data_IF_984495964009
#
_entry.id   IF_984495964009
#
_cell.length_a   1.000
_cell.length_b   1.000
_cell.length_c   1.000
_cell.angle_alpha   90.00
_cell.angle_beta   90.00
_cell.angle_gamma   90.00
#
_symmetry.space_group_name_H-M   'P 1'
#
loop_
_entity.id
_entity.type
_entity.pdbx_description
1 polymer ?
#
# COMPACT_ATOMS: atom_id res chain seq x y z
N UNK A 1 3.17 -7.59 -17.35
CA UNK A 1 2.23 -6.32 -17.00
C UNK A 1 2.08 -6.49 -15.86
N UNK A 2 2.16 -6.00 -14.51
CA UNK A 2 1.93 -5.91 -13.49
C UNK A 2 0.63 -5.88 -13.45
N UNK A 3 -0.27 -6.66 -12.60
CA UNK A 3 -1.96 -6.38 -12.09
C UNK A 3 -2.05 -5.28 -11.38
N UNK A 4 -3.23 -4.59 -11.47
CA UNK A 4 -3.91 -3.50 -10.19
C UNK A 4 -4.01 -4.47 -8.72
N UNK A 5 -4.03 -5.46 -8.78
CA UNK A 5 -3.83 -6.12 -6.99
C UNK A 5 -2.28 -6.40 -7.07
N UNK A 6 -1.81 -7.29 -8.37
CA UNK A 6 -0.08 -7.33 -7.68
C UNK A 6 0.59 -5.93 -7.29
N UNK A 7 0.43 -4.56 -8.07
CA UNK A 7 0.55 -3.62 -7.87
C UNK A 7 0.18 -2.81 -6.46
N UNK A 8 -1.29 -2.96 -5.93
CA UNK A 8 -1.85 -3.04 -4.69
C UNK A 8 -0.91 -3.33 -3.98
N UNK A 9 -0.88 -4.80 -3.51
CA UNK A 9 -0.42 -5.81 -2.76
C UNK A 9 1.26 -5.61 -2.86
N UNK A 10 1.77 -5.03 -3.33
CA UNK A 10 3.43 -4.55 -3.27
C UNK A 10 3.73 -3.04 -2.76
N UNK A 11 2.44 -1.69 -2.92
CA UNK A 11 2.55 -0.57 -2.50
C UNK A 11 2.38 -1.02 -0.89
N UNK A 12 1.25 -1.80 -0.30
CA UNK A 12 0.98 -1.91 1.01
C UNK A 12 2.19 -2.39 1.72
N UNK A 13 2.58 -3.93 0.97
CA UNK A 13 3.62 -4.69 1.84
C UNK A 13 4.93 -3.85 1.79
N UNK A 14 5.02 -2.79 1.15
CA UNK A 14 6.29 -1.98 1.60
C UNK A 14 5.89 -0.53 2.31
N UNK A 15 4.75 -0.14 2.83
CA UNK A 15 4.34 0.14 3.85
C UNK A 15 4.27 -0.78 5.29
N UNK A 16 4.17 -2.17 5.01
CA UNK A 16 4.22 -3.14 5.87
C UNK A 16 5.88 -3.18 6.33
N UNK A 17 6.63 -3.68 5.40
CA UNK A 17 8.19 -3.59 5.77
C UNK A 17 8.48 -2.24 6.15
N UNK A 18 8.63 -1.12 5.92
CA UNK A 18 9.25 -0.01 6.55
C UNK A 18 8.69 0.36 7.57
N UNK A 19 7.28 -0.12 8.50
CA UNK A 19 6.46 -0.30 9.71
C UNK A 19 8.21 -1.01 10.53
N UNK A 20 8.04 -2.78 9.71
CA UNK A 20 8.93 -3.09 10.73
C UNK A 20 10.49 -2.68 10.93
N UNK A 21 11.14 -2.35 9.70
CA UNK A 21 12.45 -1.44 9.87
C UNK A 21 12.43 -0.42 10.87
N UNK A 22 11.34 0.55 11.16
CA UNK A 22 11.18 1.66 11.85
C UNK A 22 11.02 1.43 13.17
N UNK A 23 10.61 -0.08 13.57
CA UNK A 23 10.62 -0.07 14.70
C UNK A 23 11.84 -1.25 15.64
N UNK A 24 12.58 -2.32 14.63
CA UNK A 24 13.28 -3.41 14.78
C UNK A 24 14.69 -2.35 14.91
N UNK A 25 15.21 -3.00 16.25
CA UNK A 25 16.45 -2.86 17.30
C UNK A 25 17.61 -3.47 16.43
N UNK A 26 17.37 -4.54 15.20
CA UNK A 26 18.91 -5.07 14.54
C UNK A 26 18.77 -4.47 14.06
N UNK A 27 17.85 -3.12 13.01
CA UNK A 27 18.53 -2.41 11.93
C UNK A 27 19.25 -0.76 12.52
N UNK A 28 20.03 -0.27 11.94
CA UNK A 28 20.60 0.75 12.50
C UNK A 28 19.94 1.81 12.10
N UNK A 29 20.46 2.76 13.33
CA UNK A 29 19.29 3.82 13.64
C UNK A 29 19.17 4.76 12.85
N UNK A 30 19.77 5.15 11.55
CA UNK A 30 20.14 5.88 10.28
C UNK A 30 18.98 5.50 9.72
N UNK A 31 19.05 4.10 9.62
CA UNK A 31 18.00 3.48 8.61
C UNK A 31 16.32 3.44 9.54
N UNK A 32 16.57 3.12 10.80
CA UNK A 32 15.22 3.39 11.21
C UNK A 32 14.60 4.62 10.98
N UNK A 33 15.21 5.95 11.40
CA UNK A 33 14.72 6.87 11.06
C UNK A 33 14.21 7.25 9.65
N UNK A 34 14.98 7.18 9.06
CA UNK A 34 14.69 6.95 7.53
C UNK A 34 12.94 6.12 6.76
N UNK A 35 13.22 4.74 7.12
CA UNK A 35 11.79 4.32 7.43
C UNK A 35 11.07 4.84 8.02
N UNK A 36 11.37 5.47 9.11
CA UNK A 36 10.06 6.30 10.01
C UNK A 36 9.71 7.74 9.17
N UNK A 37 10.45 8.31 8.48
CA UNK A 37 10.68 9.26 7.78
C UNK A 37 9.52 9.20 6.35
N UNK A 38 9.90 8.07 5.84
CA UNK A 38 9.01 7.57 4.76
C UNK A 38 7.46 7.28 5.08
N UNK A 39 7.34 6.35 6.13
CA UNK A 39 6.06 6.14 6.44
C UNK A 39 4.92 6.98 6.56
N UNK A 40 5.99 8.21 7.60
CA UNK A 40 4.45 9.60 8.00
C UNK A 40 3.92 9.81 6.83
N UNK A 41 4.66 9.52 5.06
CA UNK A 41 3.60 9.49 3.68
C UNK A 41 3.84 8.98 2.95
N UNK A 42 3.88 7.87 3.31
CA UNK A 42 3.55 6.65 2.63
C UNK A 42 2.07 6.36 2.89
N UNK A 43 1.33 5.99 1.45
CA UNK A 43 -0.31 5.24 1.44
C UNK A 43 -0.50 4.18 2.66
N UNK A 44 -1.64 4.96 2.94
CA UNK A 44 -2.10 3.65 4.32
C UNK A 44 -2.96 2.81 3.27
N UNK A 45 -3.59 1.71 4.13
CA UNK A 45 -4.25 0.89 3.61
C UNK A 45 -5.78 2.05 3.19
N UNK A 46 -6.23 2.98 3.77
CA UNK A 46 -7.43 3.53 3.51
C UNK A 46 -7.11 4.66 2.36
N UNK A 47 -6.26 5.03 2.59
CA UNK A 47 -6.06 5.86 1.27
C UNK A 47 -5.70 5.13 -0.02
N UNK A 48 -4.92 3.78 -0.20
CA UNK A 48 -4.97 2.70 -1.49
C UNK A 48 -6.87 2.49 -1.71
N UNK A 49 -7.56 2.12 -0.92
CA UNK A 49 -8.88 1.63 -0.73
C UNK A 49 -9.48 3.59 -1.45
N UNK A 50 -9.27 3.98 -0.88
CA UNK A 50 -9.87 5.60 -1.47
C UNK A 50 -9.81 6.21 -2.99
N UNK A 51 -8.72 5.84 -3.63
CA UNK A 51 -8.07 5.57 -4.62
C UNK A 51 -8.42 4.81 -5.49
N UNK A 52 -8.45 3.52 -5.47
CA UNK A 52 -9.19 2.40 -6.05
C UNK A 52 -11.18 2.71 -6.09
N UNK A 53 -11.11 2.88 -5.16
CA UNK A 53 -12.70 3.00 -5.66
C UNK A 53 -12.73 4.15 -6.36
N UNK A 54 -12.34 5.28 -6.12
CA UNK A 54 -12.45 6.67 -7.28
C UNK A 54 -12.08 6.08 -8.70
N UNK A 55 -11.48 5.47 -9.11
CA UNK A 55 -10.66 5.35 -10.22
C UNK A 55 -12.01 3.99 -10.48
N UNK A 56 -12.21 3.26 -9.76
CA UNK A 56 -14.02 2.58 -10.16
C UNK A 56 -14.77 3.23 -10.44
N UNK A 57 -14.97 4.61 -9.73
CA UNK A 57 -16.40 5.06 -9.92
C UNK A 57 -15.94 5.68 -11.35
N UNK A 58 -14.87 6.62 -11.37
CA UNK A 58 -15.03 7.42 -12.64
C UNK A 58 -14.78 6.48 -13.73
N UNK A 59 -14.24 4.83 -13.81
CA UNK A 59 -14.84 3.97 -14.60
C UNK A 59 -15.88 3.90 -15.10
N UNK A 60 -16.87 3.89 -13.90
CA UNK A 60 -18.13 3.40 -14.24
C UNK A 60 -19.13 4.53 -15.15
N UNK A 61 -18.61 5.77 -14.80
CA UNK A 61 -19.15 7.21 -15.09
C UNK A 61 -18.95 7.32 -16.36
N UNK A 62 -17.63 7.23 -17.13
CA UNK A 62 -17.10 7.38 -18.28
C UNK A 62 -17.21 6.27 -19.18
N UNK A 63 -17.41 5.01 -18.81
CA UNK A 63 -17.79 3.64 -19.76
C UNK A 63 -16.52 3.83 -20.52
N UNK A 64 -15.60 4.52 -20.35
CA UNK A 64 -14.26 4.66 -21.73
C UNK A 64 -13.40 3.13 -21.49
N UNK A 65 -12.83 2.46 -22.33
CA UNK A 65 -11.70 1.94 -22.19
C UNK A 65 -10.58 2.25 -22.23
N UNK A 66 -10.20 3.36 -22.11
CA UNK A 66 -8.91 4.22 -21.93
C UNK A 66 -8.49 4.32 -20.14
N UNK A 67 -10.12 4.33 -19.42
CA UNK A 67 -9.68 4.34 -17.76
C UNK A 67 -9.66 2.68 -17.68
N UNK A 68 -8.33 2.63 -17.42
CA UNK A 68 -8.18 1.30 -16.80
C UNK A 68 -7.60 1.69 -14.87
N UNK A 69 -8.15 0.58 -14.11
CA UNK A 69 -7.98 0.93 -12.61
C UNK A 69 -6.38 0.66 -12.39
N UNK A 70 -5.86 1.53 -11.56
CA UNK A 70 -4.37 1.48 -11.86
C UNK A 70 -4.20 0.74 -10.09
N UNK A 71 -5.09 0.70 -9.32
CA UNK A 71 -4.95 0.21 -8.06
C UNK A 71 -6.27 -0.92 -8.28
N UNK A 72 -6.01 -2.10 -7.25
CA UNK A 72 -7.23 -2.37 -6.56
C UNK A 72 -8.31 -2.62 -5.21
N UNK A 73 -8.97 -2.25 -5.23
CA UNK A 73 -9.87 -1.86 -3.97
C UNK A 73 -9.81 -3.62 -3.30
N UNK A 74 -9.58 -4.60 -3.75
CA UNK A 74 -9.72 -6.03 -3.15
C UNK A 74 -8.28 -6.61 -2.42
N UNK A 75 -8.14 -5.83 -0.96
CA UNK A 75 -6.76 -5.99 -0.30
C UNK A 75 -7.55 -7.81 0.57
N UNK A 76 -6.77 -8.59 0.08
CA UNK A 76 -6.29 -10.11 1.05
C UNK A 76 -5.94 -9.47 2.32
N UNK A 77 -6.45 -10.30 3.24
CA UNK A 77 -5.77 -10.33 4.48
C UNK A 77 -4.49 -11.18 4.76
N UNK A 78 -3.85 -12.23 3.65
CA UNK A 78 -2.75 -12.95 3.58
C UNK A 78 -1.63 -12.23 2.81
N UNK A 79 -1.94 -11.22 2.21
CA UNK A 79 -0.80 -10.10 1.59
C UNK A 79 -0.11 -9.97 3.15
N UNK A 80 -0.54 -9.58 4.19
CA UNK A 80 0.20 -9.25 5.41
C UNK A 80 1.01 -10.12 6.54
N UNK A 81 0.81 -11.81 6.14
CA UNK A 81 1.28 -12.75 7.09
C UNK A 81 2.67 -12.93 6.56
N UNK A 82 3.55 -12.47 5.72
CA UNK A 82 5.02 -12.23 6.50
C UNK A 82 5.21 -10.52 7.58
N UNK A 83 4.01 -9.95 7.69
CA UNK A 83 4.64 -9.01 8.01
C UNK A 83 4.12 -8.90 9.80
N UNK A 84 4.36 -9.47 10.60
CA UNK A 84 4.07 -9.13 12.28
C UNK A 84 3.49 -7.51 12.83
N UNK A 85 3.93 -6.63 12.06
CA UNK A 85 2.94 -5.59 12.68
C UNK A 85 1.95 -5.17 12.36
N UNK A 86 1.81 -5.75 10.99
CA UNK A 86 0.76 -5.71 9.59
C UNK A 86 0.87 -4.50 8.74
N UNK A 87 -0.23 -3.88 8.01
CA UNK A 87 -0.26 -3.13 7.10
C UNK A 87 0.31 -1.83 8.17
N UNK A 88 0.62 -0.71 7.18
CA UNK A 88 0.43 0.65 7.34
C UNK A 88 -1.14 1.45 7.28
N UNK A 89 -1.17 1.59 8.69
CA UNK A 89 -2.80 2.30 9.02
C UNK A 89 -2.35 3.86 9.93
N UNK A 90 -3.02 4.90 10.08
CA UNK A 90 -3.30 5.56 11.01
C UNK A 90 -3.49 5.23 11.90
#
# INVERSE_FOLDING_TARGET
MTMPSERTRNVLQAGAFLRQLAASQAVPKEVRQEAYRLLRHYPTVSDIEAIAEHEERLRALTQSAFVRPYLSSEIEADWFSGYPLGPHRI
#
